data_IF_833227218889
#
_entry.id   IF_833227218889
#
_cell.length_a   1.000
_cell.length_b   1.000
_cell.length_c   1.000
_cell.angle_alpha   90.00
_cell.angle_beta   90.00
_cell.angle_gamma   90.00
#
_symmetry.space_group_name_H-M   'P 1'
#
loop_
_entity.id
_entity.type
_entity.pdbx_description
1 polymer ?
#
# COMPACT_ATOMS: atom_id res chain seq x y z
N UNK A 1 26.69 13.81 4.75
CA UNK A 1 26.13 12.76 4.67
C UNK A 1 26.30 12.06 3.13
N UNK A 2 26.89 10.91 3.03
CA UNK A 2 27.19 10.29 2.16
C UNK A 2 25.89 9.94 1.25
N UNK A 3 25.87 9.93 0.62
CA UNK A 3 24.62 9.82 -0.49
C UNK A 3 25.23 8.35 -1.00
N UNK A 4 24.74 6.96 -0.44
CA UNK A 4 24.69 5.73 -0.84
C UNK A 4 24.96 5.55 -2.88
N UNK A 5 25.70 5.10 -3.48
CA UNK A 5 26.04 5.41 -4.65
C UNK A 5 24.42 4.39 -5.12
N UNK A 6 23.96 5.05 -6.22
CA UNK A 6 22.52 4.12 -6.63
C UNK A 6 22.83 3.02 -7.84
N UNK A 7 22.17 1.63 -6.96
CA UNK A 7 21.97 0.69 -7.83
C UNK A 7 22.58 0.88 -9.12
N UNK A 8 23.21 0.38 -9.80
CA UNK A 8 23.45 0.67 -11.34
C UNK A 8 23.88 -0.67 -12.16
N UNK A 9 23.30 -0.73 -13.73
CA UNK A 9 23.25 -2.04 -13.94
C UNK A 9 23.56 -1.30 -15.58
N UNK A 10 23.96 -2.39 -15.86
CA UNK A 10 24.21 -2.58 -17.72
C UNK A 10 23.55 -3.04 -18.22
N UNK A 11 23.50 -2.77 -19.73
CA UNK A 11 21.91 -2.90 -20.35
C UNK A 11 22.06 -4.09 -20.93
N UNK A 12 23.01 -5.26 -20.64
CA UNK A 12 22.94 -6.79 -20.69
C UNK A 12 22.12 -7.21 -19.35
N UNK A 13 22.78 -6.65 -18.31
CA UNK A 13 21.66 -7.00 -17.16
C UNK A 13 20.10 -6.67 -17.16
N UNK A 14 20.02 -5.30 -17.71
CA UNK A 14 18.91 -4.95 -17.85
C UNK A 14 17.74 -6.11 -18.94
N UNK A 15 18.17 -6.53 -20.00
CA UNK A 15 18.23 -7.24 -20.83
C UNK A 15 17.74 -8.59 -20.34
N UNK A 16 18.66 -9.03 -19.73
CA UNK A 16 18.82 -10.38 -18.96
C UNK A 16 17.39 -10.70 -18.09
N UNK A 17 17.12 -9.68 -17.45
CA UNK A 17 16.39 -9.41 -16.18
C UNK A 17 15.04 -9.57 -17.02
N UNK A 18 14.71 -8.45 -18.13
CA UNK A 18 13.48 -9.40 -19.05
C UNK A 18 13.35 -10.23 -19.34
N UNK A 19 14.34 -10.72 -19.96
CA UNK A 19 14.29 -12.43 -20.08
C UNK A 19 13.84 -13.49 -19.12
N UNK A 20 14.33 -13.36 -17.56
CA UNK A 20 14.10 -14.06 -16.64
C UNK A 20 12.37 -13.57 -16.54
N UNK A 21 11.81 -12.35 -16.15
CA UNK A 21 10.88 -12.32 -16.00
C UNK A 21 9.59 -12.63 -16.96
N UNK A 22 10.39 -13.47 -18.17
CA UNK A 22 8.98 -13.78 -19.39
C UNK A 22 8.82 -12.48 -19.91
N UNK A 23 9.71 -11.01 -20.25
CA UNK A 23 8.67 -9.66 -20.50
C UNK A 23 8.92 -9.76 -21.96
N UNK A 24 8.32 -9.94 -23.29
CA UNK A 24 8.97 -9.71 -24.14
C UNK A 24 9.36 -8.26 -24.52
N UNK A 25 10.35 -8.26 -25.80
CA UNK A 25 10.94 -6.35 -25.49
C UNK A 25 11.93 -6.87 -27.29
N UNK A 26 11.89 -5.70 -27.75
CA UNK A 26 13.30 -5.78 -29.04
C UNK A 26 14.20 -4.10 -28.41
N UNK A 27 15.11 -4.44 -29.11
CA UNK A 27 16.23 -3.09 -28.81
C UNK A 27 16.52 -2.41 -29.65
N UNK A 28 16.26 -1.36 -30.09
CA UNK A 28 16.87 -0.32 -30.70
C UNK A 28 18.50 -0.71 -30.92
N UNK A 29 18.83 -0.42 -32.47
CA UNK A 29 20.58 -0.51 -32.48
C UNK A 29 21.23 1.09 -31.78
N UNK A 30 22.26 0.32 -31.31
CA UNK A 30 23.15 1.19 -30.31
C UNK A 30 23.50 1.48 -29.08
N UNK A 31 24.27 0.83 -28.02
CA UNK A 31 24.88 1.31 -27.61
C UNK A 31 26.17 0.65 -26.99
N UNK A 32 27.15 1.66 -26.41
CA UNK A 32 28.46 0.94 -26.10
C UNK A 32 28.54 0.01 -24.67
N UNK A 33 28.78 -1.08 -24.71
CA UNK A 33 28.70 -2.65 -23.96
C UNK A 33 28.74 -2.26 -22.09
N UNK A 34 29.54 -0.94 -22.24
CA UNK A 34 30.10 -1.09 -20.82
C UNK A 34 29.48 -0.13 -20.16
N UNK A 35 28.51 1.07 -20.67
CA UNK A 35 27.95 2.11 -19.79
C UNK A 35 26.89 1.43 -18.65
N UNK A 36 26.75 2.07 -17.78
CA UNK A 36 26.06 1.97 -16.38
C UNK A 36 24.55 2.89 -16.12
N UNK A 37 24.06 2.16 -16.19
CA UNK A 37 22.42 3.00 -15.87
C UNK A 37 21.82 2.37 -14.48
N UNK A 38 21.10 3.86 -13.74
CA UNK A 38 20.33 3.90 -12.55
C UNK A 38 18.41 3.68 -13.17
N UNK A 39 18.38 3.10 -12.06
CA UNK A 39 16.82 3.88 -12.20
C UNK A 39 16.23 5.40 -11.90
N UNK A 40 15.97 6.51 -12.43
CA UNK A 40 15.36 7.35 -12.26
C UNK A 40 14.23 7.93 -12.48
N UNK A 41 13.99 9.55 -12.37
CA UNK A 41 12.62 9.86 -12.30
C UNK A 41 13.20 10.66 -13.48
N UNK A 42 11.55 10.63 -13.83
CA UNK A 42 11.35 11.90 -15.05
C UNK A 42 11.30 13.41 -14.66
N UNK A 43 10.72 13.60 -13.35
CA UNK A 43 11.13 14.74 -12.53
C UNK A 43 12.80 15.60 -12.39
N UNK A 44 13.08 14.14 -12.75
CA UNK A 44 15.01 15.29 -12.73
C UNK A 44 15.53 14.39 -13.74
N UNK A 45 15.37 14.29 -15.40
CA UNK A 45 15.95 14.15 -16.20
C UNK A 45 17.39 14.23 -15.84
N UNK A 46 18.59 13.30 -15.50
CA UNK A 46 19.75 13.09 -15.96
C UNK A 46 20.44 12.22 -16.86
N UNK A 47 21.59 12.13 -17.80
CA UNK A 47 21.96 10.98 -18.00
C UNK A 47 21.66 9.61 -17.40
N UNK A 48 22.29 8.33 -18.26
CA UNK A 48 22.85 7.42 -17.44
C UNK A 48 21.17 6.63 -16.38
N UNK A 49 20.09 7.25 -16.97
CA UNK A 49 18.74 6.86 -16.41
C UNK A 49 18.34 5.60 -17.09
N UNK A 50 17.36 4.59 -16.54
CA UNK A 50 16.74 4.00 -16.83
C UNK A 50 15.47 4.47 -16.78
N UNK A 51 14.15 4.75 -18.09
CA UNK A 51 13.22 5.77 -17.62
C UNK A 51 11.70 4.53 -18.40
N UNK A 52 11.15 4.97 -18.52
CA UNK A 52 9.79 4.40 -18.96
C UNK A 52 8.47 5.55 -19.06
N UNK A 53 8.77 5.69 -20.69
CA UNK A 53 7.55 6.73 -21.53
C UNK A 53 5.86 6.07 -22.23
N UNK A 54 5.00 6.25 -21.64
CA UNK A 54 4.02 6.15 -23.00
C UNK A 54 3.79 6.66 -24.29
N UNK A 55 3.31 6.03 -25.42
CA UNK A 55 2.84 6.84 -26.25
C UNK A 55 2.16 7.92 -26.66
N UNK A 56 2.50 8.78 -27.19
CA UNK A 56 1.48 10.11 -27.44
C UNK A 56 1.85 10.85 -26.23
N UNK A 57 2.76 11.37 -25.45
CA UNK A 57 3.19 12.72 -24.28
C UNK A 57 3.32 14.02 -25.49
N UNK A 58 2.31 15.17 -24.96
CA UNK A 58 2.29 16.06 -25.66
C UNK A 58 3.58 16.64 -24.64
N UNK A 59 4.68 17.08 -25.74
CA UNK A 59 5.84 17.60 -25.11
C UNK A 59 6.82 16.07 -24.52
N UNK A 60 7.51 15.64 -25.65
CA UNK A 60 8.61 14.46 -25.08
C UNK A 60 9.38 14.84 -24.25
N UNK A 61 10.13 14.10 -23.21
CA UNK A 61 11.01 14.92 -22.48
C UNK A 61 12.39 14.20 -23.19
N UNK A 62 13.20 15.71 -23.18
CA UNK A 62 14.42 15.62 -23.36
C UNK A 62 15.58 14.62 -22.45
N UNK A 63 15.50 13.37 -23.36
CA UNK A 63 16.15 12.54 -22.69
C UNK A 63 17.88 12.12 -23.12
N UNK A 64 18.47 11.63 -23.05
CA UNK A 64 20.02 11.59 -23.52
C UNK A 64 21.06 10.16 -22.88
N UNK A 65 21.76 9.39 -23.21
CA UNK A 65 22.50 8.60 -22.99
C UNK A 65 21.53 7.96 -21.91
N UNK A 66 20.85 7.36 -22.27
CA UNK A 66 19.97 6.76 -21.38
C UNK A 66 19.16 5.08 -21.49
N UNK A 67 18.67 4.04 -21.21
CA UNK A 67 17.75 3.21 -21.18
C UNK A 67 16.64 4.00 -21.25
N UNK A 68 15.48 3.68 -22.44
CA UNK A 68 14.48 3.79 -22.60
C UNK A 68 13.44 3.10 -22.75
N UNK A 69 12.53 2.95 -21.69
CA UNK A 69 11.16 1.37 -21.76
C UNK A 69 10.25 1.86 -22.85
N UNK A 70 9.56 2.11 -23.85
CA UNK A 70 8.80 2.55 -24.79
C UNK A 70 8.30 1.94 -25.62
N UNK A 71 6.69 1.77 -25.76
CA UNK A 71 5.97 1.12 -26.71
C UNK A 71 5.98 0.44 -27.94
N UNK A 72 6.44 2.02 -28.80
CA UNK A 72 6.97 1.92 -30.00
C UNK A 72 8.85 1.57 -30.03
N UNK A 73 9.35 1.52 -31.27
CA UNK A 73 10.60 0.73 -31.80
C UNK A 73 11.65 1.86 -31.48
N UNK A 74 11.24 2.85 -31.68
CA UNK A 74 12.31 3.99 -31.38
C UNK A 74 11.68 5.01 -30.59
N UNK A 75 12.35 5.56 -29.50
CA UNK A 75 12.07 7.24 -28.65
C UNK A 75 12.93 8.51 -29.72
N UNK A 76 14.01 8.08 -30.08
CA UNK A 76 15.26 8.48 -29.99
C UNK A 76 15.91 9.19 -29.35
N UNK A 77 16.85 10.40 -29.65
CA UNK A 77 17.26 11.22 -28.55
C UNK A 77 18.98 10.25 -28.64
N UNK A 78 20.01 11.49 -28.53
CA UNK A 78 21.44 11.25 -28.54
C UNK A 78 21.50 10.35 -27.85
N UNK A 79 22.39 8.85 -27.99
CA UNK A 79 22.71 7.94 -27.05
C UNK A 79 21.94 6.85 -26.34
N UNK A 80 20.72 7.26 -26.44
CA UNK A 80 19.75 6.44 -26.16
C UNK A 80 19.94 5.17 -26.65
N UNK A 81 19.01 3.89 -25.77
CA UNK A 81 18.70 3.04 -26.14
C UNK A 81 17.50 2.97 -25.94
N UNK A 82 16.48 1.98 -26.95
CA UNK A 82 15.02 2.40 -26.81
C UNK A 82 14.73 0.46 -26.68
N UNK A 83 14.13 0.34 -24.97
CA UNK A 83 13.91 -1.08 -25.28
C UNK A 83 12.46 -1.13 -25.27
N UNK A 84 11.95 -1.59 -26.29
CA UNK A 84 10.58 -1.52 -27.24
C UNK A 84 9.83 -2.81 -26.37
N UNK A 85 8.72 -2.41 -25.21
CA UNK A 85 7.64 -3.19 -24.70
C UNK A 85 5.94 -3.01 -24.38
N UNK A 86 5.16 -3.45 -24.65
CA UNK A 86 3.98 -3.26 -24.36
C UNK A 86 3.58 -2.62 -23.41
N UNK A 87 3.82 -3.19 -21.86
CA UNK A 87 3.64 -2.22 -21.12
C UNK A 87 4.71 -1.32 -20.42
N UNK A 88 5.20 -0.15 -20.69
CA UNK A 88 6.78 0.28 -20.05
C UNK A 88 6.35 0.55 -18.94
N UNK A 89 5.22 1.17 -18.37
CA UNK A 89 5.17 1.26 -16.63
C UNK A 89 5.06 -0.33 -15.55
N UNK A 90 4.45 -1.02 -15.99
CA UNK A 90 4.51 -2.30 -15.30
C UNK A 90 6.03 -3.15 -15.82
N UNK A 91 6.49 -2.43 -16.74
CA UNK A 91 7.75 -3.81 -17.13
C UNK A 91 9.15 -2.56 -16.39
N UNK A 92 9.00 -1.50 -16.30
CA UNK A 92 9.87 -0.97 -15.71
C UNK A 92 9.43 -1.11 -13.56
N UNK A 93 8.03 -1.13 -13.54
CA UNK A 93 7.67 -1.82 -12.10
C UNK A 93 8.57 -3.51 -11.49
N UNK A 94 8.43 -3.99 -12.88
CA UNK A 94 9.26 -5.34 -12.18
C UNK A 94 9.95 -5.77 -12.58
N UNK A 95 11.08 -4.93 -12.85
CA UNK A 95 12.32 -4.95 -13.19
C UNK A 95 13.18 -4.36 -12.09
N UNK A 96 12.01 -2.61 -11.25
CA UNK A 96 12.59 -2.19 -10.27
C UNK A 96 12.28 -3.20 -9.10
N UNK A 97 11.66 -4.19 -8.80
CA UNK A 97 11.25 -5.34 -7.78
C UNK A 97 11.99 -6.16 -8.21
N UNK A 98 12.63 -6.37 -9.01
CA UNK A 98 13.60 -7.49 -9.10
C UNK A 98 15.27 -6.97 -9.19
N UNK A 99 15.65 -6.10 -9.60
CA UNK A 99 16.90 -5.62 -9.45
C UNK A 99 17.37 -4.55 -8.62
N UNK A 100 16.30 -3.66 -7.81
CA UNK A 100 16.35 -2.75 -7.14
C UNK A 100 15.86 -3.06 -5.30
N UNK A 101 14.75 -4.02 -5.45
CA UNK A 101 14.18 -4.25 -4.32
C UNK A 101 14.82 -5.14 -3.56
N UNK A 102 14.97 -5.12 -1.99
CA UNK A 102 15.49 -5.60 -0.78
C UNK A 102 16.07 -7.00 -1.28
N UNK A 103 16.69 -7.29 -1.34
CA UNK A 103 17.46 -8.50 -1.67
C UNK A 103 17.41 -9.57 -0.64
N UNK A 104 17.48 -9.55 0.82
CA UNK A 104 17.07 -9.60 2.07
C UNK A 104 16.19 -9.02 2.96
N UNK A 105 15.19 -10.15 2.73
CA UNK A 105 13.93 -9.70 3.88
C UNK A 105 14.70 -9.84 5.54
N UNK A 106 14.62 -8.70 6.22
CA UNK A 106 15.03 -9.11 7.67
C UNK A 106 13.98 -10.09 8.33
N UNK A 107 14.26 -10.75 9.34
CA UNK A 107 14.28 -11.94 9.51
C UNK A 107 14.28 -12.21 11.51
N UNK A 108 13.67 -12.64 12.28
CA UNK A 108 13.81 -12.56 13.75
C UNK A 108 13.35 -11.28 14.25
N UNK A 109 13.66 -11.17 15.62
CA UNK A 109 13.44 -10.42 17.25
C UNK A 109 14.34 -9.51 17.08
N UNK A 110 14.74 -8.09 16.17
CA UNK A 110 15.68 -7.21 17.46
C UNK A 110 15.99 -7.00 18.42
N UNK A 111 16.82 -7.36 19.41
CA UNK A 111 17.62 -7.05 20.60
C UNK A 111 16.57 -5.38 21.41
N UNK A 112 15.98 -4.73 20.79
CA UNK A 112 15.38 -3.80 21.61
C UNK A 112 13.43 -4.01 21.23
N UNK A 113 12.96 -4.89 20.86
CA UNK A 113 11.76 -4.98 20.74
C UNK A 113 11.42 -5.77 21.80
N UNK A 114 10.29 -5.60 22.54
CA UNK A 114 9.83 -5.94 24.03
C UNK A 114 8.14 -6.73 23.24
N UNK A 115 8.51 -7.89 23.94
CA UNK A 115 7.54 -9.26 23.61
C UNK A 115 6.49 -9.52 24.78
N UNK A 116 5.34 -9.63 25.33
CA UNK A 116 4.83 -10.31 25.82
C UNK A 116 4.44 -11.65 25.75
N UNK A 117 4.25 -12.31 26.80
CA UNK A 117 4.87 -13.59 27.51
C UNK A 117 3.62 -14.38 26.95
N UNK A 118 2.59 -13.88 25.95
CA UNK A 118 1.39 -14.12 25.38
C UNK A 118 1.87 -14.38 23.77
N UNK A 119 2.79 -14.04 23.24
CA UNK A 119 3.14 -13.74 21.77
C UNK A 119 3.49 -15.25 21.50
N UNK A 120 2.84 -15.50 20.25
CA UNK A 120 3.04 -16.51 19.25
C UNK A 120 3.52 -15.84 18.44
N UNK A 121 5.19 -16.19 17.76
CA UNK A 121 5.67 -15.24 16.62
C UNK A 121 6.72 -16.14 15.83
N UNK A 122 6.24 -16.62 14.53
CA UNK A 122 6.63 -17.39 13.57
C UNK A 122 8.50 -16.90 13.70
N UNK A 123 8.87 -17.30 12.98
CA UNK A 123 10.54 -17.76 13.17
C UNK A 123 10.77 -16.79 11.57
N UNK A 124 10.34 -16.71 10.92
CA UNK A 124 10.40 -16.16 9.57
C UNK A 124 9.92 -14.88 9.72
N UNK A 125 9.15 -14.47 10.61
CA UNK A 125 8.45 -13.00 10.98
C UNK A 125 10.09 -12.11 11.42
N UNK A 126 9.79 -11.01 11.06
CA UNK A 126 10.74 -9.90 11.63
C UNK A 126 9.70 -8.74 12.28
N UNK A 127 10.47 -8.56 13.80
CA UNK A 127 10.30 -7.52 14.51
C UNK A 127 11.16 -6.40 14.68
N UNK A 128 10.91 -5.23 14.50
CA UNK A 128 11.83 -4.45 14.30
C UNK A 128 12.16 -3.32 15.57
N UNK A 129 13.46 -2.59 15.73
CA UNK A 129 13.97 -2.11 16.60
C UNK A 129 12.95 -1.46 17.58
N UNK A 130 12.26 -1.48 18.63
CA UNK A 130 11.66 -1.02 19.57
C UNK A 130 10.13 -1.20 19.38
N UNK A 131 9.83 -2.32 18.38
CA UNK A 131 8.50 -2.53 18.68
C UNK A 131 7.45 -2.74 20.01
N UNK A 132 6.67 -2.76 20.08
CA UNK A 132 5.99 -3.58 21.44
C UNK A 132 5.21 -4.11 21.05
N UNK A 133 5.14 -5.91 21.70
CA UNK A 133 3.96 -6.87 21.27
C UNK A 133 3.54 -7.12 22.90
N UNK A 134 2.06 -7.16 22.36
CA UNK A 134 1.56 -7.29 24.22
C UNK A 134 0.93 -9.45 23.77
N UNK A 135 -0.21 -9.51 23.60
CA UNK A 135 -0.70 -10.98 23.51
C UNK A 135 -0.99 -11.52 22.10
N UNK A 136 -0.53 -11.62 21.16
CA UNK A 136 -0.17 -11.41 19.80
C UNK A 136 0.23 -12.40 18.75
N UNK A 137 -0.65 -12.78 17.81
CA UNK A 137 -0.01 -13.75 16.74
C UNK A 137 0.30 -13.53 15.92
N UNK A 138 1.73 -13.38 15.24
CA UNK A 138 2.69 -12.94 14.05
C UNK A 138 2.82 -14.10 13.35
N UNK A 139 2.32 -14.28 12.13
CA UNK A 139 2.42 -15.53 11.25
C UNK A 139 3.77 -15.22 10.29
N UNK A 140 4.27 -16.47 9.76
CA UNK A 140 5.04 -16.55 8.68
C UNK A 140 5.31 -15.15 7.91
N UNK A 141 6.77 -14.69 7.38
CA UNK A 141 6.90 -13.89 6.82
C UNK A 141 6.09 -11.97 7.17
N UNK A 142 5.51 -12.21 7.78
CA UNK A 142 5.13 -10.49 8.88
C UNK A 142 6.42 -9.81 8.92
N UNK A 143 6.32 -8.40 8.80
CA UNK A 143 7.62 -7.45 8.94
C UNK A 143 6.75 -6.41 9.51
N UNK A 144 7.25 -6.25 10.70
CA UNK A 144 7.09 -4.92 11.84
C UNK A 144 8.02 -3.96 11.54
N UNK A 145 7.68 -2.95 11.24
CA UNK A 145 8.99 -1.96 10.82
C UNK A 145 8.99 -1.60 12.48
N UNK A 146 10.66 -0.57 12.69
CA UNK A 146 10.38 0.38 14.26
C UNK A 146 9.61 0.87 14.76
N UNK A 147 9.16 0.70 15.92
CA UNK A 147 8.06 1.25 16.97
C UNK A 147 6.62 0.91 16.36
N UNK A 148 6.57 -0.08 15.98
CA UNK A 148 5.41 -0.73 15.63
C UNK A 148 4.69 -1.45 17.19
N UNK A 149 3.22 -0.89 17.53
CA UNK A 149 2.79 -1.70 18.83
C UNK A 149 1.81 -2.11 18.02
N UNK A 150 2.15 -3.69 18.80
CA UNK A 150 0.86 -4.88 18.63
C UNK A 150 0.16 -4.83 20.13
N UNK A 151 -1.10 -4.88 20.13
CA UNK A 151 -2.04 -4.99 21.70
C UNK A 151 -2.49 -6.21 21.49
N UNK A 152 -2.71 -6.65 22.59
CA UNK A 152 -3.28 -8.29 22.77
C UNK A 152 -4.63 -8.09 22.24
N UNK A 153 -5.19 -9.24 21.81
CA UNK A 153 -5.71 -10.43 20.88
C UNK A 153 -5.87 -9.80 19.39
N UNK A 154 -4.26 -9.55 19.14
CA UNK A 154 -4.28 -9.03 17.73
C UNK A 154 -4.01 -10.47 16.78
N UNK A 155 -4.35 -10.46 15.45
CA UNK A 155 -3.16 -11.45 14.87
C UNK A 155 -2.94 -10.79 13.78
N UNK A 156 -1.67 -11.35 13.16
CA UNK A 156 -1.13 -10.54 11.77
C UNK A 156 -0.94 -11.97 11.29
N UNK A 157 -1.50 -11.78 10.01
CA UNK A 157 -0.86 -12.96 8.92
C UNK A 157 0.14 -13.06 7.87
N UNK A 158 -0.13 -13.89 7.50
CA UNK A 158 0.99 -13.82 6.46
C UNK A 158 1.76 -12.96 5.86
N UNK A 159 2.89 -12.47 5.70
CA UNK A 159 3.48 -11.67 4.53
C UNK A 159 3.10 -10.24 4.42
N UNK A 160 2.30 -9.84 6.27
CA UNK A 160 2.14 -8.17 6.53
C UNK A 160 2.80 -7.53 6.56
N UNK A 161 3.03 -6.22 6.07
CA UNK A 161 4.15 -5.40 6.27
C UNK A 161 3.13 -4.25 6.85
N UNK A 162 3.90 -3.99 8.18
CA UNK A 162 3.25 -2.81 9.29
C UNK A 162 4.48 -1.61 9.18
N UNK A 163 4.17 -0.80 8.67
CA UNK A 163 5.55 0.35 9.04
C UNK A 163 5.56 1.34 9.73
N UNK A 164 6.04 1.97 10.24
CA UNK A 164 6.61 2.57 11.29
C UNK A 164 5.70 2.78 12.08
N UNK A 165 5.56 3.32 13.79
CA UNK A 165 5.20 4.03 14.45
C UNK A 165 3.35 3.60 14.52
N UNK A 166 3.23 2.39 14.00
CA UNK A 166 1.41 2.11 13.67
C UNK A 166 1.03 0.91 14.75
N UNK A 167 -0.45 1.45 14.96
CA UNK A 167 -0.67 1.03 16.54
C UNK A 167 -1.70 -0.02 16.19
N UNK A 168 -2.01 -1.26 16.42
CA UNK A 168 -2.56 -2.35 16.00
C UNK A 168 -3.32 -2.99 16.89
N UNK A 169 -4.57 -3.28 17.24
CA UNK A 169 -5.58 -3.64 18.48
C UNK A 169 -5.66 -2.35 19.17
N UNK A 170 -5.70 -1.03 19.03
CA UNK A 170 -6.30 -0.02 20.15
C UNK A 170 -6.71 -0.43 21.00
N UNK A 171 -7.26 0.32 22.10
CA UNK A 171 -8.44 0.05 22.75
C UNK A 171 -9.74 1.27 22.16
N UNK A 172 -10.66 0.94 21.85
CA UNK A 172 -11.99 1.70 21.75
C UNK A 172 -12.34 2.10 22.62
N UNK A 173 -13.36 3.53 22.15
CA UNK A 173 -13.76 4.15 23.23
C UNK A 173 -15.05 4.18 23.50
N UNK A 174 -15.81 3.25 24.04
CA UNK A 174 -17.32 3.22 24.36
C UNK A 174 -17.85 3.50 25.49
N UNK A 175 -18.80 4.59 25.66
CA UNK A 175 -18.98 4.56 27.23
C UNK A 175 -20.56 5.63 27.00
N UNK A 176 -21.44 5.10 28.37
CA UNK A 176 -22.74 5.94 28.68
C UNK A 176 -23.15 6.24 29.83
N UNK A 177 -23.71 7.26 30.09
CA UNK A 177 -24.42 7.95 31.24
C UNK A 177 -24.91 7.17 31.79
N UNK A 178 -24.65 6.24 33.36
CA UNK A 178 -25.59 6.29 34.06
C UNK A 178 -26.36 7.16 34.45
N UNK A 179 -27.60 6.73 34.61
CA UNK A 179 -28.96 8.44 35.17
C UNK A 179 -29.04 8.44 36.64
N UNK A 180 -28.60 6.88 37.20
CA UNK A 180 -28.25 7.03 38.60
C UNK A 180 -27.30 8.01 39.74
N UNK A 181 -25.91 7.40 38.90
CA UNK A 181 -25.03 7.83 39.74
C UNK A 181 -24.66 8.78 39.24
N UNK A 182 -25.24 9.41 37.41
CA UNK A 182 -24.65 10.38 36.70
C UNK A 182 -22.89 10.49 36.67
N UNK A 183 -22.20 9.34 36.37
CA UNK A 183 -20.94 8.70 36.10
C UNK A 183 -21.22 8.14 34.59
N UNK A 184 -19.75 8.37 34.18
CA UNK A 184 -19.36 7.71 33.11
C UNK A 184 -19.36 5.72 33.33
N UNK A 185 -19.79 5.47 32.13
CA UNK A 185 -19.42 4.35 32.50
C UNK A 185 -18.87 3.71 30.99
N UNK A 186 -17.65 3.06 31.22
CA UNK A 186 -16.25 2.33 30.18
C UNK A 186 -17.19 1.05 29.95
N UNK A 187 -17.34 0.74 28.97
CA UNK A 187 -17.31 -0.44 27.96
C UNK A 187 -15.81 -0.59 28.17
N UNK A 188 -15.54 -1.75 29.02
CA UNK A 188 -14.16 -2.81 28.47
C UNK A 188 -14.10 -3.20 27.04
N UNK A 189 -12.72 -3.13 26.44
CA UNK A 189 -12.92 -3.16 24.91
C UNK A 189 -12.15 -4.64 25.06
N UNK A 190 -13.02 -6.23 24.62
CA UNK A 190 -12.69 -7.36 25.21
C UNK A 190 -12.23 -7.65 23.49
N UNK A 191 -12.56 -7.22 22.22
CA UNK A 191 -12.54 -7.96 21.12
C UNK A 191 -11.23 -7.88 20.95
N UNK A 192 -11.01 -8.32 18.84
CA UNK A 192 -9.72 -8.59 18.95
C UNK A 192 -9.69 -7.82 17.02
N UNK A 193 -8.51 -8.26 16.59
CA UNK A 193 -8.26 -7.57 15.35
C UNK A 193 -7.04 -8.57 14.48
N UNK A 194 -7.92 -8.55 13.15
CA UNK A 194 -6.54 -9.31 12.22
C UNK A 194 -6.47 -8.67 11.41
N UNK A 195 -5.20 -8.51 10.68
CA UNK A 195 -4.84 -8.63 9.97
C UNK A 195 -4.44 -9.28 8.62
N UNK A 196 -4.97 -9.23 7.47
CA UNK A 196 -5.10 -10.73 6.69
C UNK A 196 -3.51 -10.72 6.08
N UNK A 197 -3.86 -11.56 5.29
CA UNK A 197 -2.23 -12.16 4.45
C UNK A 197 -2.08 -11.01 3.35
N UNK A 198 -0.43 -10.69 3.05
CA UNK A 198 -0.15 -9.75 1.88
C UNK A 198 -0.37 -8.34 2.18
N UNK A 199 -1.16 -8.06 3.10
CA UNK A 199 -1.50 -6.23 3.62
C UNK A 199 -0.43 -5.70 3.82
N UNK A 200 -0.40 -4.41 3.42
CA UNK A 200 0.58 -3.34 3.98
C UNK A 200 -0.20 -2.19 4.46
N UNK A 201 0.38 -2.39 5.39
CA UNK A 201 -0.10 -0.72 6.17
C UNK A 201 0.79 0.36 6.38
N UNK A 202 1.04 1.24 5.76
CA UNK A 202 1.64 2.76 6.35
C UNK A 202 1.78 2.87 7.43
N UNK A 203 2.79 4.48 7.82
CA UNK A 203 3.13 4.81 9.19
C UNK A 203 2.05 5.04 9.41
N UNK A 204 2.14 5.49 10.72
CA UNK A 204 1.20 6.05 11.86
C UNK A 204 -0.53 5.49 11.51
N UNK A 205 -0.34 4.35 11.52
CA UNK A 205 -1.74 4.09 11.37
C UNK A 205 -2.63 2.96 12.61
N UNK A 206 -3.62 3.33 12.97
CA UNK A 206 -4.17 3.00 13.80
C UNK A 206 -5.27 2.04 13.60
N UNK A 207 -5.40 0.77 13.74
CA UNK A 207 -6.56 -0.10 13.96
C UNK A 207 -7.16 -0.29 15.42
N UNK A 208 -8.66 0.10 15.64
CA UNK A 208 -9.08 -0.14 16.96
C UNK A 208 -9.51 -1.52 16.91
N UNK A 209 -9.34 -2.36 18.18
CA UNK A 209 -9.91 -3.55 18.19
C UNK A 209 -11.67 -3.50 18.03
N UNK A 210 -12.19 -4.57 18.38
CA UNK A 210 -13.33 -5.14 18.33
C UNK A 210 -13.66 -4.88 19.73
N UNK A 211 -14.90 -4.28 20.01
CA UNK A 211 -15.46 -3.97 21.23
C UNK A 211 -15.96 -5.69 21.82
N UNK A 212 -16.43 -6.14 21.56
CA UNK A 212 -16.62 -7.31 23.14
C UNK A 212 -16.06 -8.54 22.18
N UNK A 213 -16.94 -9.33 21.53
CA UNK A 213 -16.60 -10.43 20.48
C UNK A 213 -16.21 -10.68 18.91
N UNK A 214 -16.59 -9.60 18.79
CA UNK A 214 -16.26 -8.97 17.10
C UNK A 214 -14.78 -8.60 17.06
N UNK A 215 -14.40 -8.85 15.72
CA UNK A 215 -12.93 -8.34 15.12
C UNK A 215 -13.01 -7.43 14.11
N UNK A 216 -12.39 -6.65 14.51
CA UNK A 216 -11.89 -5.77 13.51
C UNK A 216 -10.74 -6.12 12.26
N UNK A 217 -11.30 -6.58 11.08
CA UNK A 217 -10.12 -7.07 9.69
C UNK A 217 -10.36 -6.15 8.80
N UNK A 218 -8.98 -6.27 8.97
CA UNK A 218 -8.69 -5.80 7.49
C UNK A 218 -8.52 -6.87 6.16
N UNK A 219 -8.99 -6.96 5.30
CA UNK A 219 -9.02 -8.21 4.35
C UNK A 219 -7.12 -8.31 3.04
N UNK A 220 -7.55 -9.31 3.02
CA UNK A 220 -6.13 -9.66 2.24
C UNK A 220 -5.61 -8.82 1.10
N UNK A 221 -4.27 -8.13 0.97
CA UNK A 221 -4.00 -7.51 -0.01
C UNK A 221 -4.61 -6.26 -0.05
N UNK A 222 -4.89 -5.52 1.11
CA UNK A 222 -5.35 -4.32 1.20
C UNK A 222 -3.75 -3.33 1.21
N UNK A 223 -3.84 -2.60 0.43
CA UNK A 223 -2.78 -1.18 0.75
C UNK A 223 -3.32 0.05 1.80
N UNK A 224 -2.67 0.14 2.82
CA UNK A 224 -3.44 1.32 3.51
C UNK A 224 -2.40 2.05 3.29
N UNK A 225 -2.34 3.69 2.96
CA UNK A 225 -1.49 4.37 3.25
C UNK A 225 -1.43 5.03 4.23
N UNK A 226 -0.49 6.09 4.21
CA UNK A 226 -0.25 6.57 5.88
C UNK A 226 -1.12 7.27 6.86
N UNK A 227 -0.90 7.35 8.03
CA UNK A 227 -1.80 8.30 8.49
C UNK A 227 -3.29 7.61 8.90
N UNK A 228 -3.76 6.10 8.44
CA UNK A 228 -5.02 6.55 8.32
C UNK A 228 -5.51 5.79 9.83
N UNK A 229 -6.89 5.69 10.04
CA UNK A 229 -7.75 5.49 11.41
C UNK A 229 -8.61 4.40 10.84
N UNK A 230 -8.65 3.29 11.58
CA UNK A 230 -9.99 2.15 11.23
C UNK A 230 -10.75 2.12 12.76
N UNK A 231 -11.61 2.31 13.08
CA UNK A 231 -12.43 1.93 14.36
C UNK A 231 -13.00 0.60 14.09
N UNK A 232 -12.89 0.64 15.39
CA UNK A 232 -13.56 -0.90 16.12
C UNK A 232 -14.85 -1.56 15.13
N UNK A 233 -14.97 -3.41 15.34
CA UNK A 233 -15.56 -3.41 14.09
C UNK A 233 -15.58 -3.98 13.31
N UNK A 234 -15.11 -3.14 12.39
CA UNK A 234 -15.08 -2.71 11.24
C UNK A 234 -14.60 -3.53 10.07
N UNK A 235 -15.11 -3.47 8.82
CA UNK A 235 -14.35 -5.42 8.21
C UNK A 235 -14.32 -4.77 6.84
N UNK A 236 -13.06 -4.49 6.52
CA UNK A 236 -12.35 -4.26 5.45
C UNK A 236 -12.73 -5.45 4.34
N UNK A 237 -12.85 -5.11 2.86
CA UNK A 237 -12.93 -6.11 1.71
C UNK A 237 -11.08 -6.65 1.18
N UNK A 238 -10.76 -7.49 1.03
CA UNK A 238 -9.82 -7.68 0.31
C UNK A 238 -9.56 -6.53 -1.00
N UNK A 239 -8.22 -6.47 -1.23
CA UNK A 239 -7.81 -5.55 -2.21
C UNK A 239 -8.23 -4.22 -1.89
N UNK A 240 -8.59 -3.82 -0.75
CA UNK A 240 -8.99 -2.35 -0.59
C UNK A 240 -7.68 -1.42 -0.70
N UNK A 241 -7.69 -0.29 -1.27
CA UNK A 241 -6.84 0.93 -1.41
C UNK A 241 -7.62 2.06 -0.65
N UNK A 242 -6.37 2.54 0.53
CA UNK A 242 -6.99 3.58 1.21
C UNK A 242 -5.24 4.45 0.73
N UNK A 243 -5.65 5.73 0.08
CA UNK A 243 -4.83 6.94 0.26
C UNK A 243 -4.29 7.35 1.71
N UNK A 244 -3.77 8.94 1.66
CA UNK A 244 -3.57 9.09 2.66
C UNK A 244 -4.28 9.50 3.80
N UNK A 245 -4.35 9.33 5.13
CA UNK A 245 -5.42 10.03 5.87
C UNK A 245 -6.87 9.48 6.21
N UNK A 246 -7.10 8.39 5.79
CA UNK A 246 -8.72 7.69 5.88
C UNK A 246 -8.97 7.77 7.24
N UNK A 247 -10.26 7.81 7.33
CA UNK A 247 -10.45 7.84 8.73
C UNK A 247 -12.12 7.14 8.50
N UNK A 248 -11.86 5.97 9.12
CA UNK A 248 -13.09 4.60 8.84
C UNK A 248 -13.52 4.76 10.59
N UNK A 249 -14.87 4.97 10.53
CA UNK A 249 -15.66 4.82 12.08
C UNK A 249 -15.77 3.84 12.58
N UNK A 250 -16.41 3.44 13.05
CA UNK A 250 -16.63 2.35 13.88
C UNK A 250 -17.37 1.57 13.36
N UNK A 251 -18.12 0.40 12.88
CA UNK A 251 -18.76 -0.94 12.24
C UNK A 251 -18.88 -0.71 10.78
N UNK A 252 -17.93 -0.12 10.15
CA UNK A 252 -18.18 -0.21 8.70
C UNK A 252 -17.91 -1.12 8.14
N UNK A 253 -18.48 -1.31 7.04
CA UNK A 253 -18.07 -2.57 5.73
C UNK A 253 -18.01 -2.13 4.42
N UNK A 254 -16.83 -2.07 3.88
CA UNK A 254 -16.29 -2.21 2.57
C UNK A 254 -16.43 -3.51 1.84
N UNK A 255 -16.47 -3.47 0.70
CA UNK A 255 -16.51 -4.95 -0.19
C UNK A 255 -15.17 -4.33 -0.87
N UNK A 256 -14.60 -5.46 -1.50
CA UNK A 256 -13.45 -5.66 -2.20
C UNK A 256 -13.27 -4.82 -3.26
N UNK A 257 -11.94 -4.08 -2.62
CA UNK A 257 -11.13 -3.40 -4.19
C UNK A 257 -12.06 -1.91 -4.13
N UNK A 258 -12.33 -1.69 -3.07
CA UNK A 258 -12.38 -0.30 -2.88
C UNK A 258 -11.66 0.34 -2.97
N UNK A 259 -11.78 1.88 -3.07
CA UNK A 259 -10.35 2.95 -3.32
C UNK A 259 -10.99 4.03 -2.33
N UNK A 260 -9.72 4.49 -1.63
CA UNK A 260 -10.60 5.60 -0.64
C UNK A 260 -9.52 6.89 -0.92
N UNK A 261 -9.73 7.79 -1.64
CA UNK A 261 -9.16 9.02 -1.86
C UNK A 261 -8.52 9.47 -1.00
N UNK A 262 -7.82 10.28 -0.65
CA UNK A 262 -7.02 11.10 0.55
C UNK A 262 -8.07 11.69 1.69
N UNK A 263 -8.05 11.63 2.82
CA UNK A 263 -8.77 12.74 3.81
C UNK A 263 -10.53 12.18 3.35
N UNK A 264 -11.03 11.05 2.77
CA UNK A 264 -11.61 10.46 3.02
C UNK A 264 -12.43 10.19 4.44
N UNK A 265 -13.84 10.00 4.91
CA UNK A 265 -14.13 9.69 6.12
C UNK A 265 -15.29 8.79 5.35
N UNK A 266 -15.48 8.24 6.40
CA UNK A 266 -17.19 6.93 6.21
C UNK A 266 -17.45 6.89 7.48
N UNK A 267 -18.74 7.39 7.36
CA UNK A 267 -19.75 7.37 9.56
C UNK A 267 -19.91 6.13 9.59
N UNK A 268 -19.93 5.99 11.06
CA UNK A 268 -20.04 4.49 11.64
C UNK A 268 -21.18 3.93 10.95
N UNK A 269 -21.23 2.24 10.97
CA UNK A 269 -22.40 1.42 10.45
C UNK A 269 -22.71 1.69 9.11
N UNK A 270 -21.52 2.30 8.29
CA UNK A 270 -21.61 2.27 6.98
C UNK A 270 -21.12 1.14 6.15
N UNK A 271 -22.46 0.72 4.51
CA UNK A 271 -21.97 -0.58 4.08
C UNK A 271 -21.36 0.41 2.65
N UNK A 272 -20.33 0.25 2.24
CA UNK A 272 -20.24 0.31 0.23
C UNK A 272 -19.84 -0.84 0.27
N UNK A 273 -20.55 -1.14 -1.03
CA UNK A 273 -20.67 -2.05 -2.31
C UNK A 273 -19.01 -2.37 -2.83
N UNK A 274 -18.68 -3.62 -3.64
CA UNK A 274 -17.14 -3.90 -3.86
C UNK A 274 -17.07 -2.81 -5.08
N UNK A 275 -15.59 -2.20 -4.90
CA UNK A 275 -15.19 -1.33 -6.53
C UNK A 275 -15.39 0.12 -5.92
N UNK A 276 -16.42 0.29 -4.93
CA UNK A 276 -16.85 1.64 -4.70
C UNK A 276 -15.02 2.55 -4.58
N UNK A 277 -15.42 3.54 -5.27
CA UNK A 277 -14.58 4.69 -5.65
C UNK A 277 -15.10 6.21 -4.56
N UNK A 278 -14.19 6.65 -3.55
CA UNK A 278 -14.00 7.46 -2.50
C UNK A 278 -13.58 9.02 -3.02
N UNK A 279 -13.76 9.92 -3.67
CA UNK A 279 -13.24 11.05 -4.06
C UNK A 279 -12.21 11.49 -2.68
N UNK A 280 -11.08 12.31 -2.71
CA UNK A 280 -10.68 12.66 -1.91
C UNK A 280 -11.57 13.89 -1.02
N UNK A 281 -11.37 13.41 0.08
CA UNK A 281 -11.59 14.54 1.22
C UNK A 281 -13.15 14.14 1.56
N UNK A 282 -14.23 13.42 0.33
CA UNK A 282 -15.47 12.96 0.69
C UNK A 282 -15.71 12.28 1.82
N UNK A 283 -16.97 12.65 2.57
CA UNK A 283 -17.63 12.41 3.88
C UNK A 283 -18.97 11.26 3.83
N UNK A 284 -18.56 10.29 3.65
CA UNK A 284 -19.78 8.94 3.48
C UNK A 284 -20.66 8.92 4.33
N UNK A 285 -21.89 9.28 4.34
CA UNK A 285 -22.84 9.03 5.45
C UNK A 285 -24.13 8.19 5.24
N UNK A 286 -24.30 7.63 4.07
CA UNK A 286 -25.09 6.63 3.62
C UNK A 286 -24.39 5.30 2.95
N UNK A 287 -24.97 4.41 3.32
CA UNK A 287 -24.84 3.42 2.60
C UNK A 287 -24.50 3.43 0.59
N UNK A 288 -24.04 2.41 -0.09
CA UNK A 288 -23.27 2.67 -0.97
C UNK A 288 -23.84 1.21 -1.27
N UNK A 289 -24.75 0.42 -2.34
CA UNK A 289 -25.12 -0.96 -2.52
C UNK A 289 -24.66 -1.25 -3.60
N UNK A 290 -24.61 0.08 -4.81
CA UNK A 290 -24.46 -0.19 -6.18
C UNK A 290 -22.51 -0.63 -6.16
N UNK A 291 -21.82 -1.64 -6.73
CA UNK A 291 -20.71 -1.59 -7.16
C UNK A 291 -19.78 -1.05 -7.81
N UNK A 292 -19.16 0.09 -7.71
CA UNK A 292 -18.85 0.60 -8.84
C UNK A 292 -18.32 1.94 -8.72
N UNK A 293 -19.69 2.58 -8.13
CA UNK A 293 -19.63 3.97 -8.01
C UNK A 293 -18.59 4.59 -7.57
N UNK A 294 -18.49 5.56 -8.02
CA UNK A 294 -17.76 7.23 -7.68
C UNK A 294 -18.68 7.95 -6.83
N UNK A 295 -18.08 8.23 -5.32
CA UNK A 295 -18.45 8.94 -4.33
C UNK A 295 -17.92 10.29 -3.96
N UNK A 296 -18.10 11.41 -4.32
CA UNK A 296 -17.77 12.95 -4.18
C UNK A 296 -18.87 13.61 -3.43
N UNK A 297 -17.81 14.45 -2.45
CA UNK A 297 -18.42 15.63 -1.89
C UNK A 297 -18.54 15.46 -0.07
N UNK A 298 -19.16 16.20 0.29
CA UNK A 298 -19.61 16.40 1.61
C UNK A 298 -20.93 17.05 2.11
N UNK A 299 -21.65 16.30 2.45
CA UNK A 299 -22.18 14.58 2.44
C UNK A 299 -21.96 14.25 0.79
N UNK A 300 -21.07 13.47 0.82
CA UNK A 300 -21.31 12.47 -0.51
C UNK A 300 -21.87 11.98 -0.93
N UNK A 301 -21.61 11.70 -2.67
CA UNK A 301 -23.21 11.74 -3.35
C UNK A 301 -22.38 10.84 -4.36
N UNK A 302 -23.10 10.06 -5.19
CA UNK A 302 -23.20 9.45 -6.25
C UNK A 302 -22.51 10.74 -7.67
N UNK A 303 -21.26 10.51 -8.20
CA UNK A 303 -21.15 11.22 -9.67
C UNK A 303 -21.58 10.32 -10.44
N UNK A 304 -21.68 10.96 -11.90
CA UNK A 304 -21.42 10.01 -12.85
C UNK A 304 -20.04 10.21 -12.86
N UNK A 305 -19.75 8.32 -13.22
CA UNK A 305 -18.32 8.25 -13.23
C UNK A 305 -17.51 9.59 -14.87
N UNK A 306 -16.38 10.32 -14.41
CA UNK A 306 -16.25 10.37 -15.52
C UNK A 306 -15.27 9.84 -16.44
N UNK A 307 -15.80 9.84 -17.55
CA UNK A 307 -15.23 8.49 -18.22
C UNK A 307 -13.70 8.39 -18.71
N UNK A 308 -13.11 8.83 -17.70
CA UNK A 308 -11.76 8.66 -17.90
C UNK A 308 -10.54 8.01 -16.83
N UNK A 309 -9.12 8.24 -17.40
CA UNK A 309 -8.44 7.52 -16.12
C UNK A 309 -8.32 8.47 -15.07
N UNK A 310 -8.90 7.68 -14.05
CA UNK A 310 -8.67 8.96 -12.89
C UNK A 310 -7.37 8.89 -12.25
N UNK A 311 -6.65 9.37 -11.96
CA UNK A 311 -5.34 10.02 -11.46
C UNK A 311 -5.28 9.57 -10.07
N UNK A 312 -3.95 8.34 -9.63
CA UNK A 312 -3.73 7.74 -8.32
C UNK A 312 -4.50 6.65 -8.40
N UNK A 313 -5.79 5.99 -9.30
CA UNK A 313 -6.34 5.21 -9.02
C UNK A 313 -5.85 3.88 -9.61
N UNK A 314 -5.21 2.73 -8.82
CA UNK A 314 -5.06 1.56 -10.21
C UNK A 314 -6.02 1.54 -10.89
N UNK A 315 -5.89 0.76 -12.30
CA UNK A 315 -7.11 0.12 -13.21
C UNK A 315 -7.70 -0.82 -12.45
N UNK A 316 -8.55 -1.18 -11.67
CA UNK A 316 -9.40 -2.71 -12.08
C UNK A 316 -8.28 -3.18 -12.83
N UNK A 317 -8.63 -4.67 -12.06
CA UNK A 317 -8.31 -6.07 -13.31
C UNK A 317 -9.67 -5.93 -14.12
N UNK A 318 -10.08 -6.04 -15.33
CA UNK A 318 -10.69 -5.98 -15.64
C UNK A 318 -11.29 -7.44 -15.63
N UNK A 319 -12.77 -8.13 -15.39
CA UNK A 319 -12.45 -9.41 -15.71
C UNK A 319 -11.99 -9.85 -16.68
#
# INVERSE_FOLDING_TARGET
MRMREARTFTLEEVQQQLQRLDIPFSTSSSTAPEARYAFKSLRQIEPAGIYFLVAGIPNPPQIENSIILYPEADYGGAGNVTLQVEDPQLVFYRLMEAMVGESVKPQGIHPTAVIGEGCEIDPSAYIGPFCVLEDCIVKAGARLHSHVTIMRGTTIEEDVTIESHSTIGATGVAWIWDPVTRRRVVQPQTGYTRVCRGSFLGTDITVVRGSVNETTIIGEGCVIAHGSKIGHGSQIGPECHFANNISIAGNVTLGQQCFLGSGAVVRPQTRLAERTVVGAGAVVVKHCEEPGLLLMGAPAKPAKSASGRMSGVPKPLDN
#
